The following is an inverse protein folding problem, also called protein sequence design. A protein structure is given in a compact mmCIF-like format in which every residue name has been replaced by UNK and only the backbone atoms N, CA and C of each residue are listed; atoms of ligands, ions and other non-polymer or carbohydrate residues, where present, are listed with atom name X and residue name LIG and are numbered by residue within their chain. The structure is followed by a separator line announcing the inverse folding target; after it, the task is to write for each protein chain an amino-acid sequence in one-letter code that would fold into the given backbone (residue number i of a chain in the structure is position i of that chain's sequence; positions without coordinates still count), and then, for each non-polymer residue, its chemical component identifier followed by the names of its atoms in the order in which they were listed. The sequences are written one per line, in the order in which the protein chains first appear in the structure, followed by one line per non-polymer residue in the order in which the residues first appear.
data_IF_017555307824
#
_entry.id   IF_017555307824
#
_cell.length_a   1.000
_cell.length_b   1.000
_cell.length_c   1.000
_cell.angle_alpha   90.00
_cell.angle_beta   90.00
_cell.angle_gamma   90.00
#
_symmetry.space_group_name_H-M   'P 1'
#
loop_
_entity.id
_entity.type
_entity.pdbx_description
1 polymer ?
#
# COMPACT_ATOMS: atom_id res chain seq x y z
N UNK A 1 -11.17 -4.29 -4.74
CA UNK A 1 -10.86 -6.04 -5.63
C UNK A 1 -9.60 -6.64 -4.82
N UNK A 2 -10.25 -7.71 -4.86
CA UNK A 2 -8.98 -9.07 -4.24
C UNK A 2 -9.89 -9.43 -3.45
N UNK A 3 -9.11 -10.11 -2.23
CA UNK A 3 -9.46 -10.66 -0.82
C UNK A 3 -10.90 -10.63 -0.49
N UNK A 4 -11.60 -11.37 -0.26
CA UNK A 4 -13.35 -11.30 -0.06
C UNK A 4 -13.79 -10.69 1.98
N UNK A 5 -12.39 -10.65 2.78
CA UNK A 5 -12.80 -10.45 3.78
C UNK A 5 -13.10 -9.28 3.70
N UNK A 6 -13.02 -8.13 2.71
CA UNK A 6 -13.40 -6.67 2.70
C UNK A 6 -15.03 -6.46 3.04
N UNK A 7 -15.39 -7.90 1.88
CA UNK A 7 -16.60 -7.97 2.09
C UNK A 7 -17.86 -8.34 3.38
N UNK A 8 -16.77 -9.27 4.15
CA UNK A 8 -17.00 -9.96 5.54
C UNK A 8 -17.06 -7.93 6.67
N UNK A 9 -16.26 -7.81 6.40
CA UNK A 9 -16.03 -6.70 7.10
C UNK A 9 -16.45 -4.95 6.92
N UNK A 10 -16.84 -4.74 5.75
CA UNK A 10 -17.32 -3.29 5.17
C UNK A 10 -18.17 -4.02 3.95
N UNK A 11 -19.34 -4.90 4.31
CA UNK A 11 -20.45 -5.07 2.87
C UNK A 11 -21.00 -3.87 2.38
N UNK A 12 -20.86 -2.61 2.55
CA UNK A 12 -21.77 -1.67 2.15
C UNK A 12 -20.79 -0.47 2.17
N UNK A 13 -19.47 -0.53 2.38
CA UNK A 13 -18.99 0.62 1.87
C UNK A 13 -18.12 1.12 0.67
N UNK A 14 -18.77 0.18 -0.37
CA UNK A 14 -17.85 -0.26 -1.61
C UNK A 14 -18.96 0.32 -2.20
N UNK A 15 -19.19 1.23 -3.59
CA UNK A 15 -19.64 1.33 -4.45
C UNK A 15 -19.70 0.30 -5.52
N UNK A 16 -18.09 -0.25 -6.35
CA UNK A 16 -17.76 -1.48 -6.55
C UNK A 16 -17.03 -2.32 -5.94
N UNK A 17 -17.24 -3.94 -6.23
CA UNK A 17 -16.53 -4.75 -5.42
C UNK A 17 -16.29 -6.11 -6.42
N UNK A 18 -15.00 -6.12 -6.27
CA UNK A 18 -15.03 -7.57 -6.68
C UNK A 18 -14.14 -8.25 -6.08
N UNK A 19 -14.66 -9.44 -5.21
CA UNK A 19 -13.81 -10.40 -4.66
C UNK A 19 -13.84 -11.30 -4.86
N UNK A 20 -12.64 -12.01 -3.79
CA UNK A 20 -11.91 -13.67 -4.72
C UNK A 20 -11.83 -14.28 -3.50
N UNK A 21 -12.11 -15.34 -3.07
CA UNK A 21 -11.88 -16.36 -2.12
C UNK A 21 -10.94 -16.41 -1.93
N UNK A 22 -10.24 -15.92 -0.52
CA UNK A 22 -9.12 -15.57 0.09
C UNK A 22 -7.99 -16.64 0.87
N UNK A 23 -9.22 -17.76 1.18
CA UNK A 23 -8.62 -18.77 2.25
C UNK A 23 -7.26 -19.80 1.42
N UNK A 24 -7.66 -19.89 0.07
CA UNK A 24 -6.93 -21.31 -0.44
C UNK A 24 -5.34 -20.93 -0.34
N UNK A 25 -4.45 -20.86 0.30
CA UNK A 25 -3.19 -20.74 0.19
C UNK A 25 -2.43 -21.77 -0.64
N UNK A 26 -3.05 -22.22 -1.93
CA UNK A 26 -2.40 -23.18 -2.72
C UNK A 26 -2.70 -22.20 -4.11
N UNK A 27 -3.23 -20.91 -4.03
CA UNK A 27 -3.50 -20.56 -4.68
C UNK A 27 -3.06 -18.98 -4.79
N UNK A 28 -1.63 -18.88 -6.13
CA UNK A 28 -1.19 -18.22 -6.08
C UNK A 28 -1.02 -17.24 -7.07
N UNK A 29 -2.61 -17.58 -8.02
CA UNK A 29 -2.71 -16.29 -8.86
C UNK A 29 -4.16 -15.94 -9.39
N UNK A 30 -5.28 -16.78 -8.75
CA UNK A 30 -6.34 -16.36 -9.44
C UNK A 30 -6.70 -14.94 -8.79
N UNK A 31 -6.32 -14.93 -7.38
CA UNK A 31 -6.80 -12.90 -6.74
C UNK A 31 -5.81 -11.80 -7.42
N UNK A 32 -4.98 -12.06 -7.71
CA UNK A 32 -3.54 -11.10 -8.17
C UNK A 32 -3.81 -10.98 -9.46
N UNK A 33 -4.62 -12.12 -10.42
CA UNK A 33 -4.80 -11.87 -11.57
C UNK A 33 -6.26 -11.32 -12.02
N UNK A 34 -6.94 -11.29 -10.92
CA UNK A 34 -8.32 -10.81 -10.72
C UNK A 34 -8.41 -9.11 -10.72
N UNK A 35 -7.80 -9.06 -9.77
CA UNK A 35 -7.33 -7.32 -9.21
C UNK A 35 -6.84 -7.08 -10.47
N UNK A 36 -5.53 -7.46 -11.28
CA UNK A 36 -4.96 -6.73 -12.34
C UNK A 36 -6.12 -6.53 -13.46
N UNK A 37 -7.08 -7.40 -13.60
CA UNK A 37 -8.15 -7.62 -14.74
C UNK A 37 -9.40 -6.43 -14.39
N UNK A 38 -9.28 -5.87 -13.04
CA UNK A 38 -10.26 -5.26 -13.12
C UNK A 38 -9.63 -3.39 -12.99
N UNK A 39 -8.27 -4.03 -12.09
CA UNK A 39 -7.38 -2.57 -11.58
C UNK A 39 -7.23 -1.30 -12.41
N UNK A 40 -6.77 -1.96 -14.01
CA UNK A 40 -5.77 -1.26 -15.17
C UNK A 40 -7.15 -0.67 -15.72
N UNK A 41 -8.66 -1.30 -16.14
CA UNK A 41 -9.45 -0.61 -16.77
C UNK A 41 -10.09 0.42 -15.88
N UNK A 42 -10.26 0.34 -14.75
CA UNK A 42 -10.62 1.33 -13.63
C UNK A 42 -10.03 2.47 -13.74
N UNK A 43 -8.90 2.45 -13.41
CA UNK A 43 -7.20 3.10 -13.69
C UNK A 43 -7.72 4.10 -15.02
N UNK A 44 -7.80 3.53 -16.19
CA UNK A 44 -8.29 4.12 -17.18
C UNK A 44 -9.41 4.86 -17.37
N UNK A 45 -10.54 4.56 -16.73
CA UNK A 45 -11.80 5.03 -17.32
C UNK A 45 -11.84 6.67 -16.51
N UNK A 46 -11.21 6.12 -15.47
CA UNK A 46 -10.59 7.89 -14.54
C UNK A 46 -12.06 8.50 -13.49
N UNK A 47 -13.10 7.43 -13.41
CA UNK A 47 -14.07 7.50 -12.38
C UNK A 47 -14.29 7.35 -10.85
N UNK A 48 -13.37 7.05 -10.55
CA UNK A 48 -13.17 6.85 -8.89
C UNK A 48 -12.56 7.52 -8.71
N UNK A 49 -12.46 8.25 -7.03
CA UNK A 49 -11.97 8.56 -6.36
C UNK A 49 -10.68 7.67 -5.58
N UNK A 50 -11.10 6.51 -5.15
CA UNK A 50 -10.45 6.21 -4.38
C UNK A 50 -10.55 4.42 -5.52
N UNK A 51 -9.35 3.57 -5.52
CA UNK A 51 -9.53 1.96 -5.92
C UNK A 51 -8.31 1.56 -4.97
N UNK A 52 -8.81 0.13 -4.77
CA UNK A 52 -8.69 -0.30 -3.67
C UNK A 52 -8.19 -1.98 -4.20
N UNK A 53 -6.84 -2.08 -4.69
CA UNK A 53 -6.49 -3.84 -4.85
C UNK A 53 -5.71 -4.31 -3.91
N UNK A 54 -6.13 -5.25 -3.36
CA UNK A 54 -5.49 -6.68 -2.22
C UNK A 54 -5.18 -7.56 -3.05
N UNK A 55 -3.94 -7.21 -3.09
CA UNK A 55 -3.02 -8.98 -3.55
C UNK A 55 -2.99 -10.01 -2.39
N UNK A 56 -2.75 -11.45 -2.80
CA UNK A 56 -2.51 -12.49 -1.80
C UNK A 56 -1.53 -13.23 -2.32
N UNK A 57 -0.97 -13.10 -3.76
CA UNK A 57 -0.08 -14.21 -3.93
C UNK A 57 1.38 -14.23 -3.44
N UNK A 58 1.46 -13.05 -2.76
CA UNK A 58 3.20 -12.82 -2.29
C UNK A 58 2.54 -13.41 -0.59
N UNK A 59 1.58 -13.07 0.37
CA UNK A 59 2.09 -14.16 0.87
C UNK A 59 1.53 -15.47 0.88
N UNK A 60 0.53 -16.18 0.36
CA UNK A 60 0.41 -17.48 -0.10
C UNK A 60 1.57 -18.00 -0.47
N UNK A 61 2.34 -17.72 -1.41
CA UNK A 61 3.84 -17.71 -2.06
C UNK A 61 4.54 -17.86 -0.85
N UNK A 62 4.62 -17.08 0.05
CA UNK A 62 5.84 -17.22 1.79
C UNK A 62 5.15 -18.25 2.64
N UNK A 63 3.48 -18.48 2.85
CA UNK A 63 3.25 -19.44 3.58
C UNK A 63 4.03 -20.70 2.62
N UNK A 64 3.57 -20.73 1.13
CA UNK A 64 3.53 -21.89 1.16
C UNK A 64 5.06 -22.72 0.75
N UNK A 65 6.13 -21.55 0.59
CA UNK A 65 7.36 -21.66 0.46
C UNK A 65 8.54 -21.06 1.04
N UNK A 66 9.22 -21.18 1.64
CA UNK A 66 10.22 -20.29 2.34
C UNK A 66 10.49 -18.83 1.53
N UNK A 67 10.76 -18.22 2.55
CA UNK A 67 11.66 -16.78 1.87
C UNK A 67 12.80 -16.65 0.68
N UNK A 68 13.62 -18.02 0.90
CA UNK A 68 14.46 -18.13 -0.44
C UNK A 68 13.80 -19.15 -1.73
N UNK A 69 13.06 -18.95 -1.72
CA UNK A 69 11.91 -20.37 -2.82
C UNK A 69 12.06 -18.89 -4.10
N UNK A 70 12.36 -19.78 -5.30
CA UNK A 70 12.62 -19.03 -6.64
C UNK A 70 10.74 -18.33 -7.44
N UNK A 71 10.29 -19.17 -6.63
CA UNK A 71 8.59 -18.47 -7.12
C UNK A 71 8.11 -17.40 -5.60
N UNK A 72 9.04 -17.35 -4.88
CA UNK A 72 8.40 -15.90 -4.23
C UNK A 72 8.98 -15.18 -5.03
N UNK A 73 10.06 -14.82 -5.65
CA UNK A 73 11.13 -13.96 -6.31
C UNK A 73 10.01 -13.71 -7.78
N UNK A 74 9.67 -14.85 -8.42
CA UNK A 74 9.10 -14.37 -9.62
C UNK A 74 7.11 -13.45 -9.17
N UNK A 75 7.03 -14.18 -7.63
CA UNK A 75 5.94 -13.79 -7.39
C UNK A 75 6.19 -11.34 -6.98
N UNK A 76 7.23 -11.54 -6.69
CA UNK A 76 7.55 -10.03 -6.32
C UNK A 76 7.97 -9.60 -7.61
N UNK A 77 8.30 -9.75 -8.60
CA UNK A 77 8.91 -9.56 -9.85
C UNK A 77 7.07 -9.42 -10.31
N UNK A 78 6.15 -9.96 -10.42
CA UNK A 78 4.73 -9.90 -11.21
C UNK A 78 4.26 -8.42 -10.04
N UNK A 79 4.22 -8.22 -8.82
CA UNK A 79 4.07 -7.49 -8.14
C UNK A 79 4.50 -5.81 -9.01
N UNK A 80 6.22 -6.26 -8.87
CA UNK A 80 6.96 -4.71 -9.39
C UNK A 80 6.47 -4.53 -10.94
N UNK A 81 6.22 -5.19 -11.96
CA UNK A 81 5.44 -5.34 -12.96
C UNK A 81 3.99 -4.07 -13.03
N UNK A 82 3.08 -4.95 -12.33
CA UNK A 82 1.58 -4.24 -11.89
C UNK A 82 1.83 -2.96 -11.37
N UNK A 83 3.03 -2.67 -10.08
CA UNK A 83 3.51 -1.18 -10.06
C UNK A 83 3.76 -0.21 -11.01
N UNK A 84 4.61 -0.58 -11.96
CA UNK A 84 4.95 0.02 -13.11
C UNK A 84 4.11 0.43 -14.08
N UNK A 85 3.43 -0.82 -14.29
CA UNK A 85 1.71 -0.66 -15.12
C UNK A 85 0.76 0.68 -14.42
N UNK A 86 0.92 0.45 -13.08
CA UNK A 86 -0.28 1.74 -12.89
C UNK A 86 0.18 2.97 -12.79
N UNK A 87 1.63 2.96 -12.52
CA UNK A 87 2.34 4.13 -12.81
C UNK A 87 2.36 4.75 -14.32
N UNK A 88 2.25 3.75 -14.97
CA UNK A 88 2.38 4.37 -16.34
C UNK A 88 1.07 4.74 -17.19
N UNK A 89 -0.19 3.97 -16.39
CA UNK A 89 -1.97 4.25 -16.36
C UNK A 89 -2.19 5.40 -15.77
N UNK A 90 -1.81 5.60 -14.20
CA UNK A 90 -2.61 6.39 -13.60
C UNK A 90 -2.37 8.00 -14.02
N UNK A 91 -3.36 8.83 -13.99
CA UNK A 91 -3.33 10.33 -14.14
C UNK A 91 -2.47 11.00 -13.66
N UNK A 92 -1.88 12.20 -14.12
CA UNK A 92 -0.64 12.97 -13.03
C UNK A 92 -1.53 13.58 -11.87
N UNK A 93 -2.83 13.28 -11.40
CA UNK A 93 -3.86 13.93 -10.62
C UNK A 93 -4.13 13.07 -9.17
N UNK A 94 -3.63 11.61 -9.55
CA UNK A 94 -3.38 10.36 -8.81
C UNK A 94 -2.42 10.13 -7.93
N UNK A 95 -2.64 10.16 -6.95
CA UNK A 95 -1.26 9.02 -5.70
C UNK A 95 -1.93 7.51 -5.91
N UNK A 96 -0.31 6.99 -5.71
CA UNK A 96 -0.28 5.34 -5.85
C UNK A 96 -0.07 5.39 -4.75
N UNK A 97 -0.55 5.14 -3.81
CA UNK A 97 -0.37 4.02 -2.23
C UNK A 97 0.21 2.63 -1.98
N UNK A 98 1.55 2.19 -1.71
CA UNK A 98 1.39 0.52 -1.47
C UNK A 98 1.51 0.41 -0.13
N UNK A 99 1.25 -0.37 0.98
CA UNK A 99 0.87 -0.90 2.05
C UNK A 99 1.16 -1.90 2.07
N UNK A 100 1.70 -2.86 3.04
CA UNK A 100 1.47 -3.92 3.52
C UNK A 100 0.91 -4.24 4.77
N UNK A 101 0.27 -5.03 5.54
CA UNK A 101 -0.44 -5.68 6.90
C UNK A 101 0.50 -6.14 7.82
N UNK A 102 1.07 -6.53 7.00
CA UNK A 102 2.46 -7.87 7.77
C UNK A 102 3.95 -7.80 7.07
N UNK A 103 5.01 -8.26 7.79
CA UNK A 103 5.85 -8.76 7.29
C UNK A 103 5.81 -10.19 7.16
N UNK A 104 6.79 -11.44 7.15
CA UNK A 104 6.68 -12.54 7.07
C UNK A 104 8.46 -13.30 7.36
N UNK A 105 8.08 -14.38 8.34
CA UNK A 105 9.30 -15.00 8.68
C UNK A 105 10.22 -15.88 8.03
N UNK A 106 11.83 -15.76 7.87
CA UNK A 106 12.01 -17.09 6.80
C UNK A 106 11.24 -18.41 6.70
N UNK A 107 10.48 -18.82 7.74
CA UNK A 107 9.99 -20.09 7.38
C UNK A 107 8.65 -20.35 6.91
N UNK A 108 8.05 -18.51 6.61
CA UNK A 108 6.52 -18.37 5.72
C UNK A 108 5.79 -18.26 6.62
N UNK A 109 5.97 -17.45 7.84
CA UNK A 109 4.93 -17.55 8.97
C UNK A 109 4.77 -16.14 9.58
N UNK A 110 3.88 -15.66 9.42
CA UNK A 110 3.28 -13.84 10.86
C UNK A 110 2.39 -14.50 11.65
N UNK A 111 2.83 -13.31 12.14
CA UNK A 111 1.15 -12.83 13.52
C UNK A 111 2.15 -12.89 14.58
N UNK A 112 2.92 -12.95 14.57
CA UNK A 112 4.23 -12.78 15.68
C UNK A 112 5.16 -11.21 16.05
N UNK A 113 5.66 -10.82 16.77
CA UNK A 113 6.46 -9.51 17.78
C UNK A 113 7.56 -9.16 16.54
N UNK A 114 7.86 -9.77 15.94
CA UNK A 114 9.32 -10.13 15.15
C UNK A 114 10.09 -9.42 14.31
N UNK A 115 10.66 -8.28 14.19
CA UNK A 115 11.32 -7.66 13.06
C UNK A 115 10.71 -8.02 12.11
N UNK A 116 11.36 -8.89 11.55
CA UNK A 116 10.70 -9.87 10.22
C UNK A 116 8.93 -9.59 9.81
N UNK A 117 8.24 -9.28 11.28
CA UNK A 117 6.34 -9.60 10.94
C UNK A 117 6.38 -8.38 10.75
N UNK A 118 6.78 -7.42 11.60
CA UNK A 118 6.52 -5.72 11.53
C UNK A 118 6.86 -4.96 10.69
N UNK A 119 7.55 -5.55 10.44
CA UNK A 119 8.57 -4.26 9.30
C UNK A 119 7.71 -5.05 8.07
N UNK A 120 7.34 -3.28 7.32
CA UNK A 120 6.94 -3.37 6.53
C UNK A 120 6.99 -2.48 5.06
N UNK A 121 6.59 -2.85 3.94
CA UNK A 121 6.65 -1.85 2.92
C UNK A 121 5.51 -0.84 3.15
N UNK A 122 5.95 0.45 3.46
CA UNK A 122 5.10 1.84 2.82
C UNK A 122 5.85 2.01 1.26
N UNK A 123 5.13 2.37 0.52
CA UNK A 123 5.64 3.11 -0.72
C UNK A 123 4.28 4.11 -1.29
N UNK A 124 4.91 5.93 -1.28
CA UNK A 124 4.00 6.58 -2.33
C UNK A 124 4.74 6.66 -3.46
N UNK A 125 3.50 7.17 -4.43
CA UNK A 125 4.11 7.86 -5.56
C UNK A 125 2.89 8.86 -6.40
N UNK A 126 3.52 9.90 -6.92
CA UNK A 126 2.78 10.78 -8.06
C UNK A 126 3.60 11.09 -8.95
N UNK A 127 3.26 11.52 -9.93
CA UNK A 127 4.17 12.11 -11.21
C UNK A 127 4.75 13.06 -10.62
N UNK A 128 4.16 13.82 -10.12
CA UNK A 128 4.85 15.28 -9.98
C UNK A 128 5.61 15.30 -8.63
N UNK A 129 5.77 14.46 -8.37
CA UNK A 129 6.54 13.99 -6.68
C UNK A 129 5.62 14.98 -5.68
N UNK A 130 6.05 14.47 -4.62
CA UNK A 130 6.00 15.03 -3.10
C UNK A 130 7.05 16.45 -3.12
N UNK A 131 6.44 16.87 -2.23
CA UNK A 131 7.02 18.21 -1.57
C UNK A 131 8.31 17.42 -0.45
N UNK A 132 9.24 18.60 -0.96
CA UNK A 132 10.66 18.32 0.24
C UNK A 132 11.32 19.74 0.73
N UNK A 133 11.04 19.38 2.34
CA UNK A 133 11.67 20.94 2.60
C UNK A 133 13.04 20.64 2.47
N UNK A 134 13.51 21.63 1.76
CA UNK A 134 15.18 21.86 1.25
C UNK A 134 15.81 20.28 1.01
N UNK A 135 17.22 20.56 -0.03
CA UNK A 135 17.22 19.16 -0.22
C UNK A 135 18.43 18.61 0.67
N UNK A 136 18.38 18.90 1.84
CA UNK A 136 18.97 17.80 2.69
C UNK A 136 18.92 16.50 2.72
N UNK A 137 17.11 16.02 2.33
CA UNK A 137 17.27 14.60 2.63
C UNK A 137 17.49 13.50 1.04
N UNK A 138 17.77 14.39 0.05
CA UNK A 138 18.04 13.90 -1.18
C UNK A 138 19.62 13.19 -1.35
N UNK A 139 20.05 12.25 -0.42
CA UNK A 139 20.76 11.40 -0.66
C UNK A 139 20.15 10.17 0.07
N UNK A 140 19.94 8.86 -1.24
CA UNK A 140 19.26 8.11 -0.33
C UNK A 140 20.41 7.54 -0.22
N UNK A 141 20.57 7.02 1.41
CA UNK A 141 21.97 6.66 2.23
C UNK A 141 21.07 5.98 2.30
N UNK A 142 21.85 4.32 1.76
CA UNK A 142 21.37 3.13 2.71
C UNK A 142 21.28 3.18 3.76
N UNK A 143 21.93 4.04 4.93
CA UNK A 143 22.01 3.77 5.96
C UNK A 143 20.68 4.75 7.04
N UNK A 144 19.64 5.69 6.29
CA UNK A 144 18.92 6.02 7.13
C UNK A 144 17.44 5.69 6.64
N UNK A 145 16.54 4.48 7.36
CA UNK A 145 15.71 4.40 6.62
C UNK A 145 14.97 5.18 7.40
N UNK A 146 14.06 6.27 7.53
CA UNK A 146 13.22 7.02 7.86
C UNK A 146 11.83 5.99 8.64
N UNK A 147 11.76 5.45 9.88
CA UNK A 147 10.51 4.42 10.00
C UNK A 147 9.81 5.10 10.28
N UNK A 148 7.89 4.76 10.05
CA UNK A 148 6.96 5.11 10.10
C UNK A 148 6.43 4.32 10.97
N UNK A 149 5.42 4.49 11.84
CA UNK A 149 4.39 4.05 12.16
C UNK A 149 3.35 3.01 11.61
N UNK A 150 2.57 2.01 11.35
CA UNK A 150 1.72 1.57 10.39
C UNK A 150 0.44 2.70 10.94
N UNK A 151 0.22 2.66 12.22
CA UNK A 151 -0.84 4.02 12.34
C UNK A 151 -1.31 5.25 11.98
N UNK A 152 0.33 5.50 11.70
CA UNK A 152 0.24 7.19 10.76
C UNK A 152 -0.66 7.08 9.41
N UNK A 153 -0.44 6.00 8.69
CA UNK A 153 -1.34 5.63 7.55
C UNK A 153 -2.58 6.73 7.61
N UNK A 154 -3.39 5.82 8.65
CA UNK A 154 -4.99 6.84 8.68
C UNK A 154 -4.91 8.35 8.56
N UNK A 155 -3.76 9.18 9.55
CA UNK A 155 -3.99 10.40 9.51
C UNK A 155 -3.69 11.27 8.26
N UNK A 156 -2.76 10.48 7.78
CA UNK A 156 -1.84 10.99 6.30
C UNK A 156 -3.13 10.67 5.13
N UNK A 157 -3.89 9.45 5.23
CA UNK A 157 -4.96 9.54 4.10
C UNK A 157 -5.91 10.46 4.46
N UNK A 158 -6.29 10.59 5.05
CA UNK A 158 -7.36 12.05 5.95
C UNK A 158 -6.68 13.42 5.43
N UNK A 159 -5.55 13.70 5.58
CA UNK A 159 -4.34 14.88 5.59
C UNK A 159 -5.17 14.97 3.31
N UNK A 160 -4.08 13.77 2.99
CA UNK A 160 -4.23 13.29 1.32
C UNK A 160 -5.34 13.89 0.73
N UNK A 161 -6.64 13.23 1.23
CA UNK A 161 -8.31 13.21 1.28
C UNK A 161 -8.66 14.53 1.76
N UNK A 162 -8.50 15.68 2.31
CA UNK A 162 -8.78 16.92 3.18
C UNK A 162 -10.03 16.66 3.83
N UNK A 163 -10.07 15.55 4.50
CA UNK A 163 -11.00 14.64 5.27
C UNK A 163 -10.64 14.88 6.76
N UNK A 164 -11.55 14.97 8.19
CA UNK A 164 -11.18 15.21 9.09
C UNK A 164 -10.32 13.82 9.93
N UNK A 165 -9.63 13.73 10.68
CA UNK A 165 -8.72 12.70 11.07
C UNK A 165 -9.75 11.63 11.90
N UNK A 166 -10.01 10.72 12.17
CA UNK A 166 -10.74 10.11 13.00
C UNK A 166 -10.49 9.80 14.36
N UNK A 167 -12.03 10.25 15.18
CA UNK A 167 -11.54 10.98 16.92
C UNK A 167 -10.59 9.48 17.23
N UNK A 168 -10.44 8.53 16.59
CA UNK A 168 -9.80 7.51 18.14
C UNK A 168 -8.45 7.21 17.31
N UNK A 169 -7.74 8.19 16.47
CA UNK A 169 -6.44 7.94 15.51
C UNK A 169 -5.69 8.11 16.87
N UNK A 170 -4.30 7.59 16.91
CA UNK A 170 -3.34 7.57 17.65
C UNK A 170 -2.00 8.28 16.80
N UNK A 171 -2.06 7.75 15.47
CA UNK A 171 -0.67 8.25 14.39
C UNK A 171 -0.92 9.55 14.37
N UNK A 172 0.44 9.87 13.71
CA UNK A 172 0.41 11.24 13.17
C UNK A 172 0.17 11.44 11.72
N UNK A 173 0.68 12.65 10.98
CA UNK A 173 0.60 13.35 9.62
C UNK A 173 2.13 12.44 9.14
N UNK A 174 2.29 11.72 8.18
CA UNK A 174 3.94 11.68 7.55
C UNK A 174 4.32 13.04 6.40
N UNK A 175 5.12 13.08 7.26
CA UNK A 175 5.69 14.42 6.61
C UNK A 175 5.83 14.49 4.91
N UNK A 176 6.58 13.22 4.53
CA UNK A 176 7.50 12.61 3.23
C UNK A 176 5.88 12.98 2.13
N UNK A 177 4.56 12.61 2.82
CA UNK A 177 3.46 12.61 2.14
C UNK A 177 2.98 14.04 1.73
N UNK A 178 3.57 14.92 1.98
CA UNK A 178 2.72 16.62 1.68
C UNK A 178 3.04 16.96 -0.03
N UNK A 179 1.88 17.02 -0.59
CA UNK A 179 2.01 17.65 -2.27
C UNK A 179 2.05 19.02 -2.03
N UNK A 180 2.11 20.02 -0.90
CA UNK A 180 2.96 21.24 -1.25
C UNK A 180 2.85 22.09 0.16
N UNK A 181 3.80 23.13 -0.01
CA UNK A 181 4.09 23.46 1.13
C UNK A 181 3.13 24.39 1.97
N UNK A 182 2.07 23.60 3.09
CA UNK A 182 1.13 24.19 3.76
C UNK A 182 2.43 24.94 4.85
N UNK A 183 1.40 26.32 4.99
CA UNK A 183 1.97 26.81 5.90
C UNK A 183 0.96 26.95 7.53
N UNK A 184 0.37 26.44 7.15
CA UNK A 184 -0.63 26.32 8.86
C UNK A 184 0.16 25.33 9.26
N UNK A 185 0.35 23.88 8.85
CA UNK A 185 1.21 22.72 9.47
C UNK A 185 2.47 22.92 10.23
N UNK A 186 2.87 24.37 10.15
CA UNK A 186 4.02 24.45 10.58
C UNK A 186 3.30 25.12 12.21
N UNK A 187 2.53 25.53 12.51
CA UNK A 187 1.44 25.64 13.67
C UNK A 187 1.47 24.66 14.81
N UNK A 188 0.83 23.16 14.37
CA UNK A 188 0.90 22.37 14.51
C UNK A 188 2.11 21.06 14.91
N UNK A 189 3.23 21.71 14.38
CA UNK A 189 4.35 20.46 14.76
C UNK A 189 5.55 21.78 15.58
N UNK A 190 5.06 22.93 16.07
CA UNK A 190 5.78 23.40 16.99
C UNK A 190 4.63 23.58 18.50
#
# INVERSE_FOLDING_TARGET
MGDDTWMNLLPENFNESYPFDSFNVWDLHTVDQGVQNQIFPAIEQDQFDIIIGHFLGVDHCGHRFDNNNIALKEKLNEINLVVENIIQKMNDNTILIIVSDHGMTDQGNHGGPTIEEIETVLFGYTKQGFWKQDNKYAKYDNTYVKQVEQIDIVPTLSFLFNMPIPFNNLGEFIPDFMLEKNSEMQKSLE
#
